data_IF_953592209144
#
_entry.id   IF_953592209144
#
_cell.length_a   1.000
_cell.length_b   1.000
_cell.length_c   1.000
_cell.angle_alpha   90.00
_cell.angle_beta   90.00
_cell.angle_gamma   90.00
#
_symmetry.space_group_name_H-M   'P 1'
#
loop_
_entity.id
_entity.type
_entity.pdbx_description
1 polymer ?
#
# COMPACT_ATOMS: atom_id res chain seq x y z
N UNK A 1 6.60 3.32 -17.67
CA UNK A 1 5.37 4.16 -18.49
C UNK A 1 4.40 2.93 -18.26
N UNK A 2 3.29 3.43 -18.70
CA UNK A 2 2.35 1.85 -18.75
C UNK A 2 1.49 2.98 -20.10
N UNK A 3 1.13 2.03 -21.27
CA UNK A 3 -0.33 2.61 -22.18
C UNK A 3 -1.66 2.34 -21.23
N UNK A 4 -2.33 3.22 -22.05
CA UNK A 4 -3.95 2.84 -21.86
C UNK A 4 -4.74 3.13 -23.47
N UNK A 5 -5.34 2.03 -23.31
CA UNK A 5 -6.30 2.46 -24.94
C UNK A 5 -7.75 3.07 -23.69
N UNK A 6 -7.43 4.83 -24.58
CA UNK A 6 -8.98 5.69 -24.31
C UNK A 6 -10.24 4.82 -24.91
N UNK A 7 -11.08 4.34 -24.17
CA UNK A 7 -12.63 3.78 -24.99
C UNK A 7 -13.39 4.81 -24.42
N UNK A 8 -13.47 5.36 -22.98
CA UNK A 8 -14.64 6.29 -22.35
C UNK A 8 -13.88 7.22 -21.34
N UNK A 9 -14.72 8.17 -20.84
CA UNK A 9 -13.82 8.60 -19.68
C UNK A 9 -13.95 7.65 -18.12
N UNK A 10 -14.90 6.26 -18.22
CA UNK A 10 -15.07 5.31 -17.20
C UNK A 10 -14.73 4.02 -18.13
N UNK A 11 -13.84 4.39 -18.86
CA UNK A 11 -13.65 2.72 -19.62
C UNK A 11 -11.85 2.53 -20.10
N UNK A 12 -11.13 2.57 -19.48
CA UNK A 12 -9.57 2.48 -20.21
C UNK A 12 -8.93 1.20 -20.15
N UNK A 13 -8.54 0.64 -21.17
CA UNK A 13 -7.54 -0.56 -21.18
C UNK A 13 -6.57 -0.24 -21.18
N UNK A 14 -5.71 -1.34 -19.94
CA UNK A 14 -4.53 -1.54 -20.09
C UNK A 14 -3.67 -1.88 -20.98
N UNK A 15 -3.01 -1.74 -21.31
CA UNK A 15 -2.31 -2.18 -22.83
C UNK A 15 -0.91 -3.29 -21.91
N UNK A 16 -0.62 -4.13 -21.34
CA UNK A 16 0.63 -4.44 -20.31
C UNK A 16 1.09 -5.99 -21.07
N UNK A 17 -0.10 -5.94 -22.39
CA UNK A 17 0.53 -7.28 -22.78
C UNK A 17 2.25 -6.74 -23.63
N UNK A 18 2.91 -7.79 -23.54
CA UNK A 18 4.42 -7.55 -24.06
C UNK A 18 4.68 -8.23 -25.55
N UNK A 19 3.67 -9.37 -25.59
CA UNK A 19 3.55 -10.20 -26.69
C UNK A 19 2.79 -9.39 -28.25
N UNK A 20 2.07 -9.03 -27.78
CA UNK A 20 0.75 -7.74 -28.62
C UNK A 20 1.34 -6.56 -29.63
N UNK A 21 1.51 -7.04 -30.70
CA UNK A 21 1.86 -5.87 -31.85
C UNK A 21 0.45 -4.58 -31.94
N UNK A 22 0.91 -3.77 -32.16
CA UNK A 22 -0.47 -2.41 -32.12
C UNK A 22 -1.42 -2.99 -33.09
N UNK A 23 -1.21 -4.22 -34.47
CA UNK A 23 -2.49 -4.19 -35.46
C UNK A 23 -3.10 -4.91 -34.80
N UNK A 24 -2.45 -6.21 -33.81
CA UNK A 24 -3.43 -6.58 -33.13
C UNK A 24 -4.83 -6.15 -32.23
N UNK A 25 -3.99 -4.96 -31.73
CA UNK A 25 -5.28 -4.39 -30.79
C UNK A 25 -6.25 -3.49 -31.75
N UNK A 26 -6.33 -3.73 -33.02
CA UNK A 26 -7.19 -3.01 -33.92
C UNK A 26 -7.46 -1.60 -33.79
N UNK A 27 -6.76 -0.88 -33.30
CA UNK A 27 -6.82 0.50 -32.79
C UNK A 27 -7.46 1.31 -33.95
N UNK A 28 -8.40 1.96 -34.08
CA UNK A 28 -8.82 2.54 -35.35
C UNK A 28 -8.56 3.69 -35.43
N UNK A 29 -8.12 4.73 -36.23
CA UNK A 29 -7.83 6.19 -36.43
C UNK A 29 -8.76 6.70 -35.60
N UNK A 30 -8.24 8.28 -34.84
CA UNK A 30 -8.73 8.59 -33.97
C UNK A 30 -9.38 8.15 -32.86
N UNK A 31 -8.57 6.91 -32.55
CA UNK A 31 -8.37 6.38 -30.92
C UNK A 31 -7.48 7.06 -30.29
N UNK A 32 -7.71 7.26 -28.85
CA UNK A 32 -6.79 8.26 -27.89
C UNK A 32 -5.71 7.10 -27.11
N UNK A 33 -4.64 7.62 -27.10
CA UNK A 33 -3.58 6.41 -26.18
C UNK A 33 -3.78 7.48 -25.37
N UNK A 34 -3.66 7.16 -23.43
CA UNK A 34 -3.31 7.32 -22.53
C UNK A 34 -1.96 7.05 -22.32
N UNK A 35 -0.86 7.99 -21.59
CA UNK A 35 0.36 7.27 -21.33
C UNK A 35 0.06 7.75 -19.52
N UNK A 36 0.52 6.77 -18.91
CA UNK A 36 0.81 7.00 -17.59
C UNK A 36 1.69 6.81 -16.89
N UNK A 37 2.61 7.89 -16.79
CA UNK A 37 4.02 7.97 -15.77
C UNK A 37 4.18 7.48 -14.60
N UNK A 38 5.14 6.50 -13.79
CA UNK A 38 5.17 6.41 -12.58
C UNK A 38 5.76 7.50 -11.61
N UNK A 39 5.05 7.79 -10.78
CA UNK A 39 5.54 8.77 -9.51
C UNK A 39 7.03 8.31 -9.29
N UNK A 40 7.49 9.73 -8.62
CA UNK A 40 8.77 9.77 -8.12
C UNK A 40 9.44 8.53 -7.51
N UNK A 41 8.72 8.62 -6.77
CA UNK A 41 8.52 6.63 -5.75
C UNK A 41 8.27 5.85 -5.93
N UNK A 42 7.94 5.70 -7.59
CA UNK A 42 7.56 4.33 -8.49
C UNK A 42 6.09 3.98 -8.14
N UNK A 43 5.28 4.60 -7.30
CA UNK A 43 4.17 4.06 -7.44
C UNK A 43 3.23 4.69 -8.54
N UNK A 44 2.13 3.65 -9.37
CA UNK A 44 1.18 4.28 -10.03
C UNK A 44 0.26 5.29 -9.42
N UNK A 45 -0.48 6.16 -10.05
CA UNK A 45 -0.52 7.05 -9.72
C UNK A 45 -2.45 6.35 -9.68
N UNK A 46 -2.50 5.36 -11.07
CA UNK A 46 -3.96 4.96 -11.12
C UNK A 46 -4.44 3.92 -10.63
N UNK A 47 -2.94 2.41 -9.91
CA UNK A 47 -3.00 1.76 -8.24
C UNK A 47 -3.35 2.21 -7.06
N UNK A 48 -2.48 3.54 -6.91
CA UNK A 48 -2.48 4.17 -5.25
C UNK A 48 -3.95 4.42 -5.14
N UNK A 49 -4.45 5.06 -6.42
CA UNK A 49 -6.04 5.80 -6.05
C UNK A 49 -7.48 4.78 -5.93
N UNK A 50 -7.05 3.89 -6.70
CA UNK A 50 -7.74 2.13 -6.50
C UNK A 50 -7.04 1.98 -4.97
N UNK A 51 -6.23 1.67 -4.45
CA UNK A 51 -5.88 0.55 -3.09
C UNK A 51 -6.13 2.57 -2.16
N UNK A 52 -6.40 3.14 -2.42
CA UNK A 52 -6.92 4.41 -1.09
C UNK A 52 -8.72 3.87 -1.35
N UNK A 53 -9.30 4.20 -2.40
CA UNK A 53 -10.22 3.74 -2.57
C UNK A 53 -10.79 2.45 -2.08
N UNK A 54 -10.19 1.35 -2.47
CA UNK A 54 -10.59 0.18 -2.03
C UNK A 54 -10.82 -0.14 -0.29
N UNK A 55 -10.49 0.63 0.08
CA UNK A 55 -10.10 0.72 1.47
C UNK A 55 -11.06 0.90 2.29
N UNK A 56 -12.07 1.39 1.63
CA UNK A 56 -13.63 2.38 1.93
C UNK A 56 -14.71 0.93 1.62
N UNK A 57 -14.20 -0.31 0.60
CA UNK A 57 -15.18 -1.16 0.03
C UNK A 57 -14.90 -2.26 0.91
N UNK A 58 -16.11 -2.71 1.46
CA UNK A 58 -16.26 -3.90 2.23
C UNK A 58 -15.35 -5.06 1.85
N UNK A 59 -14.09 -5.17 2.47
CA UNK A 59 -13.38 -6.30 2.33
C UNK A 59 -14.00 -7.43 2.08
N UNK A 60 -14.39 -8.32 1.57
CA UNK A 60 -14.92 -10.07 1.65
C UNK A 60 -13.66 -10.31 2.53
N UNK A 61 -14.14 -10.50 3.89
CA UNK A 61 -13.29 -11.03 4.84
C UNK A 61 -12.74 -12.65 4.72
N UNK A 62 -11.95 -12.91 4.37
CA UNK A 62 -11.95 -13.99 4.00
C UNK A 62 -10.88 -14.37 5.09
N UNK A 63 -11.30 -15.91 5.91
CA UNK A 63 -10.77 -16.38 7.17
C UNK A 63 -8.99 -16.65 6.68
N UNK A 64 -8.09 -16.07 7.70
CA UNK A 64 -6.71 -16.61 6.95
C UNK A 64 -5.84 -16.63 8.61
N UNK A 65 -5.07 -17.84 8.46
CA UNK A 65 -3.98 -17.92 9.82
C UNK A 65 -3.65 -16.50 10.07
N UNK A 66 -3.48 -16.29 11.65
CA UNK A 66 -3.18 -15.10 11.97
C UNK A 66 -1.81 -14.97 11.75
N UNK A 67 -1.39 -13.22 11.31
CA UNK A 67 0.03 -13.32 11.11
C UNK A 67 0.53 -13.90 9.82
N UNK A 68 -0.32 -14.54 8.83
CA UNK A 68 0.09 -15.05 7.72
C UNK A 68 -0.81 -14.30 6.56
N UNK A 69 -0.59 -12.41 6.51
CA UNK A 69 -1.41 -11.30 6.38
C UNK A 69 -0.46 -10.94 5.22
N UNK A 70 -0.19 -11.17 3.65
CA UNK A 70 0.54 -9.88 3.15
C UNK A 70 0.54 -8.75 3.04
N UNK A 71 2.03 -7.90 2.56
CA UNK A 71 1.61 -6.33 2.09
C UNK A 71 1.85 -6.37 0.70
N UNK A 72 0.74 -5.09 0.26
CA UNK A 72 0.86 -4.80 -0.73
C UNK A 72 2.70 -3.75 -1.14
N UNK A 73 2.95 -4.32 -2.27
CA UNK A 73 3.67 -3.34 -2.58
C UNK A 73 3.31 -1.94 -3.06
N UNK A 74 3.82 -1.14 -2.79
CA UNK A 74 2.93 0.30 -3.34
C UNK A 74 3.78 1.25 -4.28
N UNK A 75 4.67 0.51 -5.01
CA UNK A 75 5.86 1.30 -5.14
C UNK A 75 7.11 1.39 -4.52
N UNK A 76 7.87 0.34 -4.95
CA UNK A 76 9.72 -0.06 -4.13
C UNK A 76 9.28 -0.11 -2.73
N UNK A 77 8.37 -0.55 -2.22
CA UNK A 77 8.53 -0.61 -0.72
C UNK A 77 8.71 -2.11 -0.33
N UNK A 78 9.29 -2.43 -1.04
CA UNK A 78 9.31 -4.15 -0.52
C UNK A 78 10.33 -4.57 0.77
N UNK A 79 11.42 -3.34 0.61
CA UNK A 79 12.38 -2.87 1.46
C UNK A 79 11.38 -3.02 3.01
N UNK A 80 9.90 -2.10 3.05
CA UNK A 80 9.88 -1.48 4.13
C UNK A 80 8.70 -2.75 4.22
N UNK A 81 8.33 -3.60 3.56
CA UNK A 81 7.27 -5.02 3.83
C UNK A 81 8.29 -5.94 4.40
N UNK A 82 9.35 -6.04 3.68
CA UNK A 82 10.09 -7.45 4.60
C UNK A 82 10.68 -6.63 5.82
N UNK A 83 10.61 -5.23 6.59
CA UNK A 83 11.23 -5.10 7.58
C UNK A 83 9.90 -4.89 8.89
N UNK A 84 8.69 -4.70 8.02
CA UNK A 84 7.22 -4.88 8.84
C UNK A 84 7.44 -6.14 8.94
N UNK A 85 7.21 -7.13 8.42
CA UNK A 85 6.66 -8.78 8.34
C UNK A 85 7.81 -9.58 9.60
N UNK A 86 9.36 -8.82 9.73
CA UNK A 86 10.12 -9.17 10.74
C UNK A 86 9.56 -8.70 11.86
N UNK A 87 9.22 -7.47 11.91
CA UNK A 87 8.74 -6.75 13.33
C UNK A 87 7.79 -7.16 13.72
N UNK A 88 6.93 -7.75 12.68
CA UNK A 88 5.47 -7.94 13.07
C UNK A 88 5.55 -9.45 13.61
N UNK A 89 6.40 -10.04 13.61
CA UNK A 89 6.23 -11.23 13.97
C UNK A 89 7.30 -11.96 15.04
N UNK A 90 7.90 -10.47 15.30
CA UNK A 90 8.13 -10.78 17.36
C UNK A 90 7.35 -10.89 18.34
N UNK A 91 6.96 -11.94 18.52
CA UNK A 91 5.93 -12.22 19.48
C UNK A 91 5.63 -11.05 20.49
N UNK A 92 6.79 -10.69 21.74
CA UNK A 92 6.46 -9.77 22.60
C UNK A 92 6.19 -8.61 21.97
N UNK A 93 6.65 -7.77 20.98
CA UNK A 93 6.01 -6.69 20.35
C UNK A 93 5.06 -6.64 19.76
N UNK A 94 4.69 -7.35 19.21
CA UNK A 94 3.20 -8.04 18.37
C UNK A 94 2.19 -8.23 19.70
N UNK A 95 2.78 -8.75 20.64
CA UNK A 95 1.27 -8.95 21.83
C UNK A 95 1.09 -8.03 22.88
N UNK A 96 2.19 -6.75 22.56
CA UNK A 96 2.24 -5.52 22.82
C UNK A 96 1.20 -4.23 22.35
N UNK A 97 1.44 -4.65 20.84
CA UNK A 97 0.43 -3.66 19.89
C UNK A 97 -0.89 -4.38 20.01
N UNK A 98 -1.24 -5.91 19.95
CA UNK A 98 -2.26 -6.41 19.80
C UNK A 98 -3.31 -6.08 21.21
N UNK A 99 -2.68 -6.17 22.73
CA UNK A 99 -3.25 -6.06 23.69
C UNK A 99 -3.23 -3.95 23.43
N UNK A 100 -3.08 -3.61 22.86
CA UNK A 100 -3.79 -1.85 23.07
C UNK A 100 -2.78 -1.22 23.68
N UNK A 101 -1.61 -1.32 24.51
CA UNK A 101 -1.16 -1.23 25.57
C UNK A 101 -0.49 0.19 25.14
N UNK A 102 -0.11 0.01 24.38
CA UNK A 102 1.21 1.10 23.61
C UNK A 102 -0.23 2.60 23.28
N UNK A 103 -1.58 2.55 23.18
CA UNK A 103 -2.00 3.39 23.16
C UNK A 103 -1.63 4.79 24.94
N UNK A 104 -1.89 3.97 25.92
CA UNK A 104 -1.87 4.53 27.02
C UNK A 104 0.29 5.13 27.18
N UNK A 105 0.97 4.57 26.70
CA UNK A 105 2.31 4.66 26.86
C UNK A 105 2.73 5.77 26.02
N UNK A 106 1.85 6.37 24.97
CA UNK A 106 2.53 7.12 23.97
C UNK A 106 3.03 8.31 24.61
N UNK A 107 4.24 8.59 24.53
CA UNK A 107 5.16 9.88 24.73
C UNK A 107 4.40 10.85 23.35
N UNK A 108 3.57 12.00 23.55
CA UNK A 108 2.98 12.83 22.31
C UNK A 108 4.14 13.84 22.59
N UNK A 109 4.77 14.38 23.62
CA UNK A 109 5.63 15.51 23.78
C UNK A 109 6.73 15.22 23.82
N UNK A 110 7.42 14.41 23.58
CA UNK A 110 8.92 14.05 23.27
C UNK A 110 9.28 14.69 22.05
N UNK A 111 10.71 15.68 22.16
CA UNK A 111 10.68 16.15 21.30
C UNK A 111 11.61 15.62 20.46
N UNK A 112 11.99 14.44 20.22
CA UNK A 112 12.69 13.34 19.30
C UNK A 112 11.64 12.49 18.98
N UNK A 113 11.00 12.47 18.83
CA UNK A 113 9.92 11.61 18.98
C UNK A 113 8.86 11.74 17.61
N UNK A 114 8.20 11.43 17.29
CA UNK A 114 7.06 11.22 16.14
C UNK A 114 5.79 11.49 16.27
N UNK A 115 5.54 12.26 18.02
CA UNK A 115 3.81 12.68 18.74
C UNK A 115 2.96 11.76 18.53
N UNK A 116 3.53 10.31 18.48
CA UNK A 116 2.60 8.41 18.43
C UNK A 116 2.32 8.24 17.60
N UNK A 117 2.59 9.31 16.57
CA UNK A 117 1.83 9.28 15.11
C UNK A 117 1.95 7.33 14.56
N UNK A 118 3.61 6.88 14.43
CA UNK A 118 4.35 6.02 14.39
C UNK A 118 4.06 4.75 14.87
N UNK A 119 3.89 4.91 16.28
CA UNK A 119 3.22 3.66 17.02
C UNK A 119 2.27 3.65 16.95
N UNK A 120 1.24 4.52 16.78
CA UNK A 120 -0.21 4.58 16.61
C UNK A 120 -0.38 3.67 15.27
N UNK A 121 -0.17 4.36 14.30
CA UNK A 121 -0.01 3.95 12.78
C UNK A 121 0.59 2.43 12.57
N UNK A 122 1.40 1.88 13.51
CA UNK A 122 2.03 0.46 13.25
C UNK A 122 1.35 -0.48 14.46
N UNK A 123 1.01 0.26 15.08
CA UNK A 123 -0.34 -0.84 16.10
C UNK A 123 -1.48 -0.48 15.13
N UNK A 124 -2.23 -0.05 14.36
CA UNK A 124 -3.40 -0.38 13.66
C UNK A 124 -3.10 -1.48 12.37
N UNK A 125 -1.71 -1.38 12.02
CA UNK A 125 -1.69 -2.23 10.65
C UNK A 125 -1.32 -3.73 11.26
N UNK A 126 -0.91 -3.85 12.87
CA UNK A 126 -0.13 -5.26 13.52
C UNK A 126 -1.80 -5.94 13.59
N UNK A 127 -2.83 -4.91 14.07
CA UNK A 127 -4.26 -5.27 14.32
C UNK A 127 -4.89 -6.09 13.28
N UNK A 128 -4.59 -5.16 12.00
CA UNK A 128 -4.98 -5.96 10.53
C UNK A 128 -4.28 -7.02 10.34
N UNK A 129 -2.76 -7.24 10.12
CA UNK A 129 -2.24 -8.26 9.70
C UNK A 129 -2.67 -9.73 10.96
N UNK A 130 -2.96 -9.34 12.33
CA UNK A 130 -3.60 -10.52 13.05
C UNK A 130 -4.27 -10.51 13.14
N UNK A 131 -5.46 -9.81 12.17
CA UNK A 131 -7.19 -10.10 12.45
C UNK A 131 -6.98 -11.70 11.52
N UNK A 132 -6.90 -12.39 11.20
CA UNK A 132 -7.11 -13.67 10.68
C UNK A 132 -8.24 -13.68 9.53
N UNK A 133 -8.16 -12.57 8.63
CA UNK A 133 -9.65 -11.97 8.35
C UNK A 133 -9.20 -11.45 6.62
N UNK A 134 -8.09 -11.32 6.23
CA UNK A 134 -7.50 -10.92 4.87
C UNK A 134 -5.86 -11.57 4.39
N UNK A 135 -6.18 -11.70 3.06
CA UNK A 135 -4.62 -12.42 2.45
C UNK A 135 -4.30 -11.51 2.64
N UNK A 136 -4.25 -10.33 2.43
CA UNK A 136 -2.74 -8.91 1.64
C UNK A 136 -3.54 -7.77 2.35
N UNK A 137 -2.58 -6.84 2.68
CA UNK A 137 -3.26 -5.22 3.25
C UNK A 137 -1.86 -4.03 2.54
N UNK A 138 -2.98 -3.02 2.51
CA UNK A 138 -1.92 -2.13 2.01
C UNK A 138 -1.77 -1.26 3.10
N UNK A 139 -0.08 -1.21 3.26
CA UNK A 139 -0.04 -0.16 4.39
C UNK A 139 0.49 1.49 4.14
N UNK A 140 -0.56 1.93 3.83
CA UNK A 140 -0.73 3.12 3.64
C UNK A 140 -0.53 4.32 4.52
N UNK A 141 -1.55 4.08 5.37
CA UNK A 141 -1.26 5.32 6.70
C UNK A 141 0.34 5.32 7.42
N UNK A 142 0.74 3.73 7.27
CA UNK A 142 1.95 3.61 8.03
C UNK A 142 3.24 4.17 7.05
N UNK A 143 3.28 3.85 5.60
CA UNK A 143 4.15 4.56 4.85
C UNK A 143 4.10 6.33 4.61
N UNK A 144 2.86 6.54 4.71
CA UNK A 144 3.25 8.40 4.78
C UNK A 144 3.23 9.09 5.77
N UNK A 145 2.73 8.04 6.98
CA UNK A 145 3.96 8.40 8.23
C UNK A 145 5.64 8.44 8.13
N UNK A 146 5.79 7.19 7.70
CA UNK A 146 7.50 7.21 7.27
C UNK A 146 7.63 7.90 6.65
N UNK A 147 7.14 8.66 5.44
CA UNK A 147 7.85 9.71 4.54
C UNK A 147 7.82 11.14 4.91
N UNK A 148 6.54 11.19 6.41
CA UNK A 148 6.58 12.43 6.71
C UNK A 148 7.56 12.56 7.57
N UNK A 149 8.03 11.55 8.39
CA UNK A 149 8.94 11.60 9.44
C UNK A 149 10.94 11.55 8.89
N UNK A 150 10.58 10.56 7.68
CA UNK A 150 11.88 10.05 7.25
C UNK A 150 11.84 10.44 5.65
N UNK A 151 11.81 11.47 5.37
CA UNK A 151 11.74 11.94 3.51
C UNK A 151 12.72 10.97 2.58
N UNK A 152 13.52 10.74 3.47
CA UNK A 152 14.44 9.48 2.73
C UNK A 152 14.44 8.34 2.39
N UNK A 153 12.64 7.92 2.98
CA UNK A 153 11.95 6.83 2.39
C UNK A 153 11.00 7.13 1.66
N UNK A 154 11.00 8.51 0.84
CA UNK A 154 9.91 9.07 -0.44
C UNK A 154 10.27 8.98 -1.24
N UNK A 155 11.40 8.48 -2.16
CA UNK A 155 11.82 8.09 -3.20
C UNK A 155 12.97 7.11 -3.42
N UNK A 156 14.09 7.70 -4.29
CA UNK A 156 15.08 7.25 -4.67
C UNK A 156 16.13 8.40 -4.52
#
# INVERSE_FOLDING_TARGET
MRLWLYNSENYLTLLDDEDHRLEYLKIQDEQHLVIEVRNKDMSWPEEMSFIANSSKIDRHKVPTEKGATGLSNLGNTCFMNSSIQCVSNTQPLTQYFISGRHLYELNRTNPIGMKGHMAKCYGDLVQELWSGTQKNVAPLKLRWTIAKYAPRFNGF
#
